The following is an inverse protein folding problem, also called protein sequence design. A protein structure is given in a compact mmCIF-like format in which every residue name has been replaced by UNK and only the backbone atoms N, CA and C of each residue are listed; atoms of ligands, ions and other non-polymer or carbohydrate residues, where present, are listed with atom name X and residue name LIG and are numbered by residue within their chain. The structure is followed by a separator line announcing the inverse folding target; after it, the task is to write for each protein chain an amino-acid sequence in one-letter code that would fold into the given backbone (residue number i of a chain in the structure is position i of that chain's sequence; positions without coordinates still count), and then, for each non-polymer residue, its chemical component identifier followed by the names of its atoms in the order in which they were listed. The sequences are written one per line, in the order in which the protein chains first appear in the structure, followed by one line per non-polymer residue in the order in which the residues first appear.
data_IF_342122860402
#
_entry.id   IF_342122860402
#
_cell.length_a   1.000
_cell.length_b   1.000
_cell.length_c   1.000
_cell.angle_alpha   90.00
_cell.angle_beta   90.00
_cell.angle_gamma   90.00
#
_symmetry.space_group_name_H-M   'P 1'
#
loop_
_entity.id
_entity.type
_entity.pdbx_description
1 polymer ?
#
# COMPACT_ATOMS: atom_id res chain seq x y z
N UNK A 1 5.84 15.70 18.62
CA UNK A 1 5.72 15.78 17.23
C UNK A 1 4.68 14.52 17.22
N UNK A 2 3.51 15.05 16.55
CA UNK A 2 2.28 13.82 16.24
C UNK A 2 2.52 13.66 15.04
N UNK A 3 3.41 11.98 15.56
CA UNK A 3 3.33 11.25 14.56
C UNK A 3 2.66 10.64 13.56
N UNK A 4 1.16 11.08 13.86
CA UNK A 4 -0.14 11.16 12.63
C UNK A 4 -0.13 12.58 11.98
N UNK A 5 0.80 12.99 11.72
CA UNK A 5 0.66 14.32 10.72
C UNK A 5 0.72 13.52 9.27
N UNK A 6 -0.39 13.45 8.67
CA UNK A 6 -0.50 12.81 6.98
C UNK A 6 -0.84 11.79 6.76
N UNK A 7 -2.10 11.02 7.86
CA UNK A 7 -3.00 10.24 7.47
C UNK A 7 -4.21 10.01 8.01
N UNK A 8 -5.39 10.06 6.80
CA UNK A 8 -6.49 10.24 7.16
C UNK A 8 -7.27 9.18 7.31
N UNK A 9 -7.48 9.05 8.59
CA UNK A 9 -8.44 7.74 9.15
C UNK A 9 -10.00 7.62 8.73
N UNK A 10 -10.58 6.83 8.21
CA UNK A 10 -11.79 6.56 7.91
C UNK A 10 -12.26 5.37 8.38
N UNK A 11 -13.52 5.48 9.24
CA UNK A 11 -14.65 4.36 9.38
C UNK A 11 -15.01 3.66 7.71
N UNK A 12 -14.83 2.25 7.92
CA UNK A 12 -15.53 1.57 6.99
C UNK A 12 -16.72 1.93 6.27
N UNK A 13 -17.37 2.64 6.74
CA UNK A 13 -19.12 2.68 6.45
C UNK A 13 -18.50 4.33 5.36
N UNK A 14 -17.87 5.14 5.87
CA UNK A 14 -17.72 6.48 5.14
C UNK A 14 -16.95 6.15 4.10
N UNK A 15 -15.93 4.86 4.36
CA UNK A 15 -15.07 4.43 2.87
C UNK A 15 -15.51 4.43 1.96
N UNK A 16 -17.02 3.40 1.97
CA UNK A 16 -18.14 3.04 0.63
C UNK A 16 -18.68 4.21 0.13
N UNK A 17 -19.52 4.85 0.91
CA UNK A 17 -20.11 6.52 0.47
C UNK A 17 -18.92 7.17 -0.28
N UNK A 18 -18.11 7.30 0.13
CA UNK A 18 -17.15 8.36 -0.37
C UNK A 18 -16.20 7.77 -1.62
N UNK A 19 -16.15 6.45 -1.74
CA UNK A 19 -14.82 5.93 -2.63
C UNK A 19 -14.40 6.67 -3.58
N UNK A 20 -15.37 7.57 -4.46
CA UNK A 20 -14.45 8.40 -5.66
C UNK A 20 -13.67 9.56 -5.15
N UNK A 21 -14.19 10.40 -4.02
CA UNK A 21 -13.53 11.04 -3.74
C UNK A 21 -12.12 10.65 -2.67
N UNK A 22 -12.07 9.85 -2.33
CA UNK A 22 -11.12 9.31 -1.55
C UNK A 22 -10.07 8.72 -2.76
N UNK A 23 -10.24 7.87 -3.71
CA UNK A 23 -9.27 7.99 -5.10
C UNK A 23 -8.90 8.90 -5.29
N UNK A 24 -9.82 9.85 -5.72
CA UNK A 24 -9.05 11.79 -5.92
C UNK A 24 -8.27 12.31 -5.37
N UNK A 25 -8.52 12.10 -3.96
CA UNK A 25 -7.46 12.69 -2.64
C UNK A 25 -6.25 11.48 -2.94
N UNK A 26 -6.41 10.81 -3.23
CA UNK A 26 -5.41 9.72 -3.62
C UNK A 26 -4.10 9.63 -4.84
N UNK A 27 -4.77 10.39 -5.82
CA UNK A 27 -4.51 10.41 -6.87
C UNK A 27 -3.74 11.91 -7.35
N UNK A 28 -4.67 12.57 -7.05
CA UNK A 28 -4.58 14.16 -7.43
C UNK A 28 -3.68 15.13 -6.20
N UNK A 29 -4.07 14.48 -4.87
CA UNK A 29 -3.42 15.26 -3.70
C UNK A 29 -1.96 14.49 -2.73
N UNK A 30 -2.07 13.50 -3.23
CA UNK A 30 -1.30 12.10 -2.82
C UNK A 30 -1.42 11.95 -1.04
N UNK A 31 -2.68 11.98 -1.03
CA UNK A 31 -3.54 11.07 0.17
C UNK A 31 -3.33 10.20 1.10
N UNK A 32 -2.94 9.28 2.39
CA UNK A 32 -2.99 8.34 2.06
C UNK A 32 -4.21 8.10 3.44
N UNK A 33 -5.48 7.08 3.46
CA UNK A 33 -5.98 6.85 4.14
C UNK A 33 -6.00 5.41 4.51
N UNK A 34 -6.00 5.33 5.81
CA UNK A 34 -6.15 4.47 7.21
C UNK A 34 -7.63 3.99 7.23
N UNK A 35 -7.47 3.08 6.98
CA UNK A 35 -9.26 2.24 7.15
C UNK A 35 -9.31 1.66 9.09
N UNK A 36 -10.48 1.78 9.59
CA UNK A 36 -10.51 1.49 10.75
C UNK A 36 -11.97 0.57 10.87
N UNK A 37 -11.65 -0.29 12.03
CA UNK A 37 -12.52 -0.89 12.22
C UNK A 37 -13.00 -1.14 13.49
N UNK A 38 -13.88 -0.52 14.06
CA UNK A 38 -14.16 -0.64 15.90
C UNK A 38 -12.86 0.21 15.94
N UNK A 39 -12.09 0.18 16.98
CA UNK A 39 -10.66 1.00 17.43
C UNK A 39 -9.77 0.43 16.57
N UNK A 40 -9.70 -0.23 15.54
CA UNK A 40 -8.10 -0.68 14.92
C UNK A 40 -7.89 -0.57 13.95
N UNK A 41 -7.11 -0.12 13.44
CA UNK A 41 -6.36 0.26 12.04
C UNK A 41 -6.46 -1.09 11.27
N UNK A 42 -7.27 -1.49 10.11
CA UNK A 42 -7.13 -2.80 9.18
C UNK A 42 -6.31 -2.69 7.97
N UNK A 43 -6.34 -1.50 7.42
CA UNK A 43 -5.82 -1.56 5.46
C UNK A 43 -5.87 -0.01 5.74
N UNK A 44 -4.83 0.56 4.69
CA UNK A 44 -4.49 1.51 4.23
C UNK A 44 -5.17 2.10 2.64
N UNK A 45 -5.13 2.74 2.37
CA UNK A 45 -5.34 3.08 0.97
C UNK A 45 -4.17 4.11 0.12
N UNK A 46 -3.44 3.48 -0.19
CA UNK A 46 -2.09 4.94 -0.29
C UNK A 46 -2.17 4.71 -2.03
N UNK A 47 -1.34 6.10 -2.73
CA UNK A 47 -0.96 5.90 -3.76
C UNK A 47 0.18 5.16 -4.25
N UNK A 48 -0.10 4.31 -5.84
CA UNK A 48 0.79 3.40 -6.22
C UNK A 48 2.27 3.69 -5.84
N UNK A 49 2.84 5.01 -6.38
CA UNK A 49 4.50 4.84 -6.15
C UNK A 49 4.67 5.24 -5.01
N UNK A 50 4.09 4.94 -3.89
CA UNK A 50 4.26 5.20 -2.05
C UNK A 50 4.47 3.55 -2.08
N UNK A 51 2.90 2.76 -2.32
CA UNK A 51 3.49 1.67 -2.29
C UNK A 51 5.12 0.88 -2.94
N UNK A 52 5.07 1.12 -3.99
CA UNK A 52 6.31 1.05 -4.64
C UNK A 52 7.81 0.97 -3.87
N UNK A 53 8.12 2.46 -3.21
CA UNK A 53 8.94 3.08 -2.64
C UNK A 53 8.74 1.80 -1.26
N UNK A 54 7.60 1.94 -0.49
CA UNK A 54 7.54 0.87 0.33
C UNK A 54 8.13 -0.60 0.16
N UNK A 55 7.70 -1.08 -1.17
CA UNK A 55 7.99 -2.80 -1.53
C UNK A 55 9.86 -2.52 -1.85
N UNK A 56 10.20 -1.61 -1.98
CA UNK A 56 11.77 -1.25 -2.59
C UNK A 56 12.62 -1.18 -1.35
N UNK A 57 12.00 -0.30 0.31
CA UNK A 57 12.51 0.27 1.47
C UNK A 57 12.73 -1.39 1.86
N UNK A 58 11.19 -2.64 1.79
CA UNK A 58 11.49 -3.74 2.55
C UNK A 58 12.51 -4.28 1.61
N UNK A 59 12.61 -4.62 0.71
CA UNK A 59 13.55 -4.98 -0.21
C UNK A 59 15.18 -5.12 0.27
N UNK A 60 15.39 -3.67 0.49
CA UNK A 60 16.64 -3.14 0.68
C UNK A 60 16.95 -3.55 2.41
N UNK A 61 15.78 -3.89 2.98
CA UNK A 61 15.72 -3.77 4.32
C UNK A 61 16.34 -5.42 4.80
N UNK A 62 15.11 -6.39 4.33
CA UNK A 62 15.44 -7.81 4.15
C UNK A 62 17.15 -8.15 4.63
N UNK A 63 17.23 -8.79 5.57
CA UNK A 63 19.00 -9.44 5.73
C UNK A 63 19.29 -10.37 4.93
N UNK A 64 20.31 -10.02 3.62
CA UNK A 64 20.64 -11.02 3.15
C UNK A 64 21.23 -12.48 3.89
N UNK A 65 20.81 -13.74 3.89
CA UNK A 65 21.38 -14.69 4.92
C UNK A 65 22.72 -15.10 4.13
N UNK A 66 22.47 -15.56 2.86
CA UNK A 66 23.67 -15.48 1.92
C UNK A 66 23.14 -14.83 0.73
N UNK A 67 23.82 -14.67 -0.47
CA UNK A 67 23.84 -14.12 -1.72
C UNK A 67 23.20 -15.69 -2.74
N UNK A 68 22.09 -15.67 -3.19
CA UNK A 68 21.94 -16.71 -3.58
C UNK A 68 21.58 -15.96 -5.62
N UNK A 69 22.98 -17.28 -6.43
CA UNK A 69 22.56 -16.74 -7.73
C UNK A 69 21.95 -15.83 -8.60
N UNK A 70 21.73 -15.13 -9.71
CA UNK A 70 20.68 -14.40 -10.69
C UNK A 70 19.78 -15.09 -11.01
N UNK A 71 19.20 -16.43 -10.67
CA UNK A 71 18.41 -17.25 -10.88
C UNK A 71 17.31 -17.78 -10.33
N UNK A 72 17.19 -17.57 -9.11
CA UNK A 72 16.26 -17.78 -8.44
C UNK A 72 14.74 -16.96 -7.20
N UNK A 73 14.19 -16.05 -8.61
CA UNK A 73 13.71 -14.83 -8.14
C UNK A 73 12.13 -14.40 -8.82
N UNK A 74 11.80 -15.80 -9.25
CA UNK A 74 10.30 -15.33 -9.59
C UNK A 74 8.98 -16.05 -9.77
N UNK A 75 9.18 -17.11 -8.47
CA UNK A 75 8.39 -17.52 -8.43
C UNK A 75 6.99 -17.54 -7.28
N UNK A 76 7.78 -16.82 -6.28
CA UNK A 76 6.72 -15.91 -5.60
C UNK A 76 6.22 -14.44 -5.72
N UNK A 77 6.15 -13.50 -6.98
CA UNK A 77 5.78 -12.47 -7.06
C UNK A 77 3.65 -12.45 -6.87
N UNK A 78 3.87 -12.50 -5.60
CA UNK A 78 2.41 -12.43 -5.81
C UNK A 78 1.48 -11.03 -6.65
N UNK A 79 1.26 -11.12 -7.34
CA UNK A 79 0.52 -10.13 -8.32
C UNK A 79 -0.08 -8.91 -8.25
N UNK A 80 -0.37 -8.13 -8.39
CA UNK A 80 -1.02 -7.04 -7.54
C UNK A 80 -2.76 -7.32 -8.00
N UNK A 81 -3.72 -7.12 -7.31
CA UNK A 81 -4.93 -7.56 -8.12
C UNK A 81 -5.90 -6.60 -8.23
N UNK A 82 -5.91 -5.77 -9.99
CA UNK A 82 -6.42 -4.51 -10.31
C UNK A 82 -7.75 -4.86 -10.48
N UNK A 83 -8.26 -4.16 -9.85
CA UNK A 83 -9.65 -3.81 -9.60
C UNK A 83 -10.64 -2.42 -10.32
N UNK A 84 -11.51 -2.60 -10.18
CA UNK A 84 -12.29 -1.27 -10.74
C UNK A 84 -13.02 -0.92 -9.39
N UNK A 85 -13.21 0.42 -9.36
CA UNK A 85 -13.88 1.16 -7.88
C UNK A 85 -15.59 0.13 -7.79
N UNK A 86 -16.10 0.05 -9.23
CA UNK A 86 -17.22 -0.33 -8.49
C UNK A 86 -17.31 -2.01 -8.29
N UNK A 87 -16.19 -2.23 -8.25
CA UNK A 87 -16.00 -4.14 -8.17
C UNK A 87 -16.05 -4.15 -6.54
N UNK A 88 -14.63 -2.99 -6.11
CA UNK A 88 -14.20 -2.99 -4.80
C UNK A 88 -15.29 -2.36 -3.37
N UNK A 89 -16.29 -1.51 -4.43
CA UNK A 89 -17.41 -1.27 -3.47
C UNK A 89 -18.56 -2.35 -3.67
N UNK A 90 -18.74 -3.15 -4.20
CA UNK A 90 -19.49 -4.17 -4.47
C UNK A 90 -18.64 -5.12 -3.38
N UNK A 91 -17.96 -6.02 -3.72
CA UNK A 91 -16.93 -6.74 -2.81
C UNK A 91 -16.26 -6.51 -1.51
N UNK A 92 -16.68 -4.95 -0.94
CA UNK A 92 -15.53 -4.28 -0.27
C UNK A 92 -15.24 -5.36 1.29
N UNK A 93 -15.95 -5.58 1.94
CA UNK A 93 -16.03 -6.62 2.97
C UNK A 93 -15.55 -7.71 2.41
N UNK A 94 -15.14 -8.46 1.38
CA UNK A 94 -14.56 -9.68 0.99
C UNK A 94 -12.51 -9.44 0.60
N UNK A 95 -12.90 -8.14 -0.63
CA UNK A 95 -11.46 -7.57 -0.37
C UNK A 95 -11.05 -7.20 1.02
N UNK A 96 -11.24 -6.49 1.90
CA UNK A 96 -10.95 -6.08 3.32
C UNK A 96 -10.63 -7.50 4.04
N UNK A 97 -11.50 -8.43 4.34
CA UNK A 97 -11.07 -9.62 4.53
C UNK A 97 -9.53 -10.50 4.03
N UNK A 98 -9.58 -10.31 3.02
CA UNK A 98 -8.45 -11.03 2.17
C UNK A 98 -7.03 -9.65 1.76
N UNK A 99 -7.39 -8.66 2.36
CA UNK A 99 -6.67 -7.62 2.57
C UNK A 99 -6.06 -7.94 4.39
N UNK A 100 -6.66 -8.33 5.08
CA UNK A 100 -6.32 -8.20 6.52
C UNK A 100 -6.02 -9.79 6.65
N UNK A 101 -6.55 -11.03 6.23
CA UNK A 101 -5.96 -12.16 6.70
C UNK A 101 -4.98 -13.10 6.17
N UNK A 102 -4.76 -12.05 4.32
CA UNK A 102 -4.23 -13.34 3.68
C UNK A 102 -2.71 -12.16 3.35
N UNK A 103 -3.00 -10.97 3.47
CA UNK A 103 -2.10 -10.04 3.35
C UNK A 103 -2.22 -9.62 1.76
N UNK A 104 -3.35 -9.63 1.07
CA UNK A 104 -3.27 -9.26 -0.22
C UNK A 104 -3.09 -7.70 -0.45
N UNK A 105 -2.91 -7.25 -1.78
CA UNK A 105 -2.72 -5.98 -2.12
C UNK A 105 -3.60 -6.30 -3.55
N UNK A 106 -4.80 -5.06 -3.35
CA UNK A 106 -5.28 -4.82 -4.22
C UNK A 106 -5.21 -3.46 -5.14
N UNK A 107 -5.11 -3.33 -6.46
CA UNK A 107 -4.77 -1.91 -7.57
C UNK A 107 -6.02 -1.16 -7.48
N UNK A 108 -6.68 -0.69 -6.96
CA UNK A 108 -7.97 -0.01 -7.59
C UNK A 108 -7.61 1.22 -8.88
N UNK A 109 -7.94 0.94 -10.09
CA UNK A 109 -7.90 1.34 -11.15
C UNK A 109 -9.14 2.60 -11.26
N UNK A 110 -8.39 3.42 -11.67
CA UNK A 110 -9.25 4.81 -11.68
C UNK A 110 -10.01 4.91 -12.55
N UNK A 111 -11.97 5.32 -12.56
CA UNK A 111 -12.65 5.98 -13.34
C UNK A 111 -12.15 7.00 -14.98
N UNK A 112 -12.60 6.41 -15.95
CA UNK A 112 -11.96 7.33 -16.68
C UNK A 112 -12.23 8.94 -16.98
N UNK A 113 -13.26 9.30 -16.58
CA UNK A 113 -13.51 10.69 -16.22
C UNK A 113 -12.82 11.35 -15.10
N UNK A 114 -12.25 10.54 -13.99
CA UNK A 114 -11.50 10.84 -12.63
C UNK A 114 -9.96 10.74 -13.73
N UNK A 115 -9.45 9.66 -14.92
CA UNK A 115 -7.99 9.76 -15.13
C UNK A 115 -7.44 11.07 -15.97
N UNK A 116 -8.54 11.97 -16.23
CA UNK A 116 -8.61 12.95 -17.48
C UNK A 116 -7.14 12.41 -18.14
N UNK A 117 -7.29 11.55 -18.86
CA UNK A 117 -5.83 11.22 -19.68
C UNK A 117 -4.48 11.74 -19.14
N UNK A 118 -4.68 11.67 -17.64
CA UNK A 118 -3.03 11.27 -16.99
C UNK A 118 -2.57 10.21 -16.15
N UNK A 119 -3.57 9.84 -16.31
CA UNK A 119 -3.45 8.19 -15.40
C UNK A 119 -3.77 7.24 -16.50
N UNK A 120 -2.67 6.30 -16.77
CA UNK A 120 -3.01 4.91 -17.59
C UNK A 120 -4.64 4.35 -16.76
N UNK A 121 -5.48 4.12 -17.77
CA UNK A 121 -6.51 3.59 -16.96
C UNK A 121 -6.55 1.92 -16.95
N UNK A 122 -5.29 1.14 -17.30
CA UNK A 122 -4.99 0.05 -16.89
C UNK A 122 -4.14 -0.29 -15.88
N UNK A 123 -3.69 1.09 -15.56
CA UNK A 123 -2.73 0.86 -14.46
C UNK A 123 -3.20 1.20 -12.46
N UNK A 124 -2.77 0.41 -11.59
CA UNK A 124 -3.91 0.82 -10.41
C UNK A 124 -3.32 2.13 -10.24
N UNK A 125 -4.24 3.28 -9.68
CA UNK A 125 -3.75 4.81 -9.24
C UNK A 125 -3.69 4.68 -7.92
N UNK A 126 -4.40 3.70 -6.74
CA UNK A 126 -3.93 3.10 -5.69
C UNK A 126 -3.83 1.99 -5.31
N UNK A 127 -3.18 2.00 -4.20
CA UNK A 127 -3.22 0.49 -3.27
C UNK A 127 -4.51 0.38 -2.01
N UNK A 128 -4.71 -0.79 -2.40
CA UNK A 128 -5.32 -1.35 -0.38
C UNK A 128 -4.15 -2.36 -0.25
N UNK A 129 -4.23 -1.95 1.05
CA UNK A 129 -2.90 -3.35 1.73
C UNK A 129 -3.26 -3.13 3.11
N UNK A 130 -2.72 -4.35 3.69
CA UNK A 130 -2.74 -4.48 5.15
C UNK A 130 -1.79 -3.58 6.11
N UNK A 131 -2.91 -2.69 6.48
CA UNK A 131 -2.29 -1.98 7.71
C UNK A 131 -0.76 -2.64 8.67
N UNK A 132 -0.66 -3.69 8.30
CA UNK A 132 0.76 -4.44 9.34
C UNK A 132 1.96 -4.20 7.68
N UNK A 133 1.57 -4.02 6.25
CA UNK A 133 2.17 -4.22 5.42
C UNK A 133 2.80 -2.55 5.22
N UNK A 134 1.67 -1.70 5.50
CA UNK A 134 1.77 0.09 5.41
C UNK A 134 2.95 0.27 6.71
N UNK A 135 2.30 -0.04 7.67
CA UNK A 135 3.46 0.38 8.68
C UNK A 135 4.96 -0.32 8.75
N UNK A 136 6.01 -0.21 8.30
CA UNK A 136 7.22 -0.43 8.32
C UNK A 136 7.61 -0.25 9.54
N UNK A 137 7.37 -1.82 10.33
CA UNK A 137 8.09 -1.74 12.12
C UNK A 137 9.59 -1.29 12.10
N UNK A 138 9.39 -0.45 13.27
CA UNK A 138 10.58 0.44 13.80
C UNK A 138 11.85 -0.31 13.88
N UNK A 139 12.10 -1.40 13.90
CA UNK A 139 13.35 -2.25 13.93
C UNK A 139 13.42 -2.68 12.86
N UNK A 140 12.92 -2.52 11.16
CA UNK A 140 13.45 -2.25 9.71
C UNK A 140 13.84 -1.01 9.21
N UNK A 141 13.47 0.03 10.03
CA UNK A 141 14.31 1.29 10.05
C UNK A 141 15.72 1.54 10.78
N UNK A 142 15.47 0.66 11.96
CA UNK A 142 16.88 0.62 12.71
C UNK A 142 17.99 -0.10 12.22
N UNK A 143 17.14 -1.90 11.47
CA UNK A 143 18.47 -2.43 10.46
C UNK A 143 18.92 -1.86 9.37
N UNK A 144 17.97 -1.26 8.75
CA UNK A 144 18.48 -0.05 7.67
C UNK A 144 19.59 0.68 8.28
N UNK A 145 19.19 1.55 9.04
CA UNK A 145 20.42 2.35 9.48
C UNK A 145 21.57 2.04 10.21
N UNK A 146 21.54 0.75 10.58
CA UNK A 146 22.65 0.11 11.13
C UNK A 146 23.87 -0.13 10.12
N UNK A 147 22.99 -0.84 8.74
CA UNK A 147 23.55 -1.48 7.51
C UNK A 147 24.32 0.21 7.04
N UNK A 148 23.68 0.78 6.90
CA UNK A 148 24.36 2.11 6.09
C UNK A 148 25.36 2.65 7.01
N UNK A 149 25.58 2.52 8.33
CA UNK A 149 26.51 3.15 9.22
C UNK A 149 27.91 1.89 8.94
N UNK A 150 27.60 0.81 8.83
CA UNK A 150 29.20 -0.29 8.23
C UNK A 150 29.28 -0.20 7.00
N UNK A 151 28.25 0.52 6.26
CA UNK A 151 29.16 0.96 4.84
C UNK A 151 29.83 2.18 4.54
N UNK A 152 29.60 2.84 5.21
CA UNK A 152 30.44 3.93 5.61
C UNK A 152 31.69 4.39 6.45
N UNK A 153 32.00 3.13 7.19
CA UNK A 153 32.92 3.03 8.13
C UNK A 153 34.40 2.24 7.41
N UNK A 154 34.19 1.99 6.41
CA UNK A 154 35.30 1.33 5.33
C UNK A 154 36.44 2.60 4.45
#
# INVERSE_FOLDING_TARGET
MNENEGFIRLMNEEVRGNLLEILSGVMLEGKRFVLVKGEEEVAAIIPIREFERLEYLKEEIKPSPFLPSEYEYYEDEKGIHCIRLNEFKAEFEEILLEVMLNGEVFGLIPPKDLAKGEFDTFSPAAIVMSINNFWLPDYWISEKNRLSFSLHSQ
#
